data_IF_773525811911
#
_entry.id   IF_773525811911
#
_cell.length_a   1.000
_cell.length_b   1.000
_cell.length_c   1.000
_cell.angle_alpha   90.00
_cell.angle_beta   90.00
_cell.angle_gamma   90.00
#
_symmetry.space_group_name_H-M   'P 1'
#
loop_
_entity.id
_entity.type
_entity.pdbx_description
1 polymer ?
#
# COMPACT_ATOMS: atom_id res chain seq x y z
N UNK A 1 -5.26 -7.25 -7.38
CA UNK A 1 -6.79 -6.09 -7.62
C UNK A 1 -8.14 -6.40 -7.92
N UNK A 2 -7.81 -7.15 -9.18
CA UNK A 2 -8.92 -7.42 -9.75
C UNK A 2 -9.80 -8.63 -8.58
N UNK A 3 -8.59 -9.94 -8.72
CA UNK A 3 -9.41 -10.62 -7.97
C UNK A 3 -10.14 -10.21 -6.17
N UNK A 4 -8.96 -9.04 -6.07
CA UNK A 4 -9.62 -8.99 -4.63
C UNK A 4 -11.17 -7.87 -4.65
N UNK A 5 -11.57 -7.04 -5.95
CA UNK A 5 -12.62 -6.60 -6.14
C UNK A 5 -13.62 -7.84 -5.90
N UNK A 6 -13.17 -8.74 -6.66
CA UNK A 6 -14.72 -9.88 -6.96
C UNK A 6 -14.52 -10.61 -5.53
N UNK A 7 -13.42 -10.99 -4.54
CA UNK A 7 -13.60 -11.53 -3.50
C UNK A 7 -14.49 -10.61 -2.60
N UNK A 8 -14.10 -9.40 -2.60
CA UNK A 8 -14.74 -8.70 -1.94
C UNK A 8 -16.33 -7.70 -2.08
N UNK A 9 -16.48 -8.14 -3.59
CA UNK A 9 -17.71 -7.65 -4.25
C UNK A 9 -18.35 -6.50 -4.32
N UNK A 10 -16.94 -5.25 -4.14
CA UNK A 10 -16.65 -3.94 -3.98
C UNK A 10 -15.68 -3.20 -5.70
N UNK A 11 -16.39 -2.42 -5.82
CA UNK A 11 -16.04 -1.58 -6.61
C UNK A 11 -14.32 -0.60 -6.34
N UNK A 12 -13.04 -1.05 -6.97
CA UNK A 12 -12.27 -0.56 -6.49
C UNK A 12 -11.28 0.62 -7.34
N UNK A 13 -11.56 1.76 -6.31
CA UNK A 13 -10.71 3.27 -7.32
C UNK A 13 -9.32 3.24 -7.01
N UNK A 14 -8.52 3.15 -7.79
CA UNK A 14 -7.07 3.20 -8.21
C UNK A 14 -6.59 4.17 -8.34
N UNK A 15 -6.28 5.26 -7.51
CA UNK A 15 -5.83 6.99 -7.91
C UNK A 15 -3.66 6.54 -7.50
N UNK A 16 -3.31 6.61 -8.66
CA UNK A 16 -2.01 6.95 -8.24
C UNK A 16 -1.46 7.89 -8.20
N UNK A 17 -0.57 8.64 -7.48
CA UNK A 17 0.50 9.78 -7.73
C UNK A 17 1.49 9.43 -8.98
N UNK A 18 1.27 10.70 -9.39
CA UNK A 18 2.87 10.39 -10.56
C UNK A 18 4.12 10.66 -9.85
N UNK A 19 5.08 9.83 -10.63
CA UNK A 19 6.36 9.64 -10.07
C UNK A 19 6.78 11.26 -9.47
N UNK A 20 7.96 11.18 -8.56
CA UNK A 20 7.94 12.51 -7.30
C UNK A 20 7.31 12.61 -6.78
N UNK A 21 5.74 12.62 -6.54
CA UNK A 21 4.83 13.36 -5.69
C UNK A 21 4.36 12.76 -4.97
N UNK A 22 5.67 12.05 -3.68
CA UNK A 22 5.09 11.41 -2.64
C UNK A 22 5.11 12.07 -1.56
N UNK A 23 5.46 13.35 -1.33
CA UNK A 23 5.37 14.39 -0.94
C UNK A 23 3.93 14.84 -0.21
N UNK A 24 2.89 14.53 -1.26
CA UNK A 24 1.14 14.54 -1.19
C UNK A 24 0.77 13.20 -0.73
N UNK A 25 1.28 12.34 -0.07
CA UNK A 25 0.70 10.98 -0.35
C UNK A 25 0.74 11.44 1.21
N UNK A 26 -0.75 11.71 2.01
CA UNK A 26 -0.37 11.86 3.80
C UNK A 26 0.25 10.50 4.55
N UNK A 27 0.37 9.30 3.99
CA UNK A 27 1.27 8.33 5.13
C UNK A 27 2.44 8.43 5.35
N UNK A 28 3.32 9.40 4.37
CA UNK A 28 4.44 9.59 4.12
C UNK A 28 5.31 10.87 5.45
N UNK A 29 4.03 11.73 6.32
CA UNK A 29 3.51 12.58 7.53
C UNK A 29 3.97 11.35 8.67
N UNK A 30 3.08 10.24 8.53
CA UNK A 30 3.40 9.41 9.48
C UNK A 30 4.67 8.62 9.30
N UNK A 31 5.25 8.31 8.64
CA UNK A 31 6.24 7.35 8.15
C UNK A 31 7.62 8.73 8.99
N UNK A 32 7.69 9.81 8.24
CA UNK A 32 8.54 10.96 9.40
C UNK A 32 8.50 11.07 10.71
N UNK A 33 7.10 10.50 11.55
CA UNK A 33 7.20 10.94 13.02
C UNK A 33 7.68 9.13 13.43
N UNK A 34 7.33 8.10 12.64
CA UNK A 34 8.26 6.89 12.98
C UNK A 34 9.22 7.10 13.09
N UNK A 35 10.02 7.83 12.33
CA UNK A 35 11.50 7.72 11.68
C UNK A 35 12.06 8.74 13.37
N UNK A 36 11.09 9.84 13.47
CA UNK A 36 11.49 10.66 14.44
C UNK A 36 11.82 9.88 16.05
N UNK A 37 10.59 9.26 16.11
CA UNK A 37 9.98 8.47 17.02
C UNK A 37 11.25 6.96 17.80
N UNK A 38 11.87 7.07 16.91
CA UNK A 38 13.04 6.02 16.65
C UNK A 38 14.51 6.46 16.66
N UNK A 39 14.41 8.33 16.84
CA UNK A 39 15.94 8.68 17.15
C UNK A 39 15.82 8.31 17.93
N UNK A 40 17.37 8.14 18.52
CA UNK A 40 17.96 7.55 19.89
C UNK A 40 17.70 6.56 20.27
N UNK A 41 17.22 5.68 19.64
CA UNK A 41 16.69 4.00 19.84
C UNK A 41 17.40 3.34 19.09
N UNK A 42 18.04 2.12 19.59
CA UNK A 42 18.75 1.01 19.37
C UNK A 42 17.52 -0.03 18.83
N UNK A 43 17.44 -0.51 17.58
CA UNK A 43 16.21 -1.41 17.13
C UNK A 43 17.22 -2.71 16.41
N UNK A 44 17.23 -3.44 17.67
CA UNK A 44 18.20 -4.56 17.62
C UNK A 44 17.54 -5.68 16.80
N UNK A 45 15.95 -5.65 17.45
CA UNK A 45 15.21 -7.10 16.32
C UNK A 45 13.94 -6.12 15.91
N UNK A 46 12.95 -7.20 15.57
CA UNK A 46 11.52 -7.40 14.91
C UNK A 46 10.62 -7.13 16.28
N UNK A 47 11.23 -7.74 17.23
CA UNK A 47 10.18 -7.20 19.17
C UNK A 47 10.53 -5.84 18.81
N UNK A 48 11.75 -5.65 19.54
CA UNK A 48 11.95 -4.04 20.04
C UNK A 48 11.32 -3.33 18.97
N UNK A 49 11.12 -3.23 17.57
CA UNK A 49 11.09 -2.35 16.70
C UNK A 49 9.46 -2.20 16.70
N UNK A 50 8.56 -3.37 17.02
CA UNK A 50 7.19 -3.34 17.31
C UNK A 50 6.86 -2.75 18.34
N UNK A 51 7.43 -3.23 19.78
CA UNK A 51 7.64 -2.18 20.85
C UNK A 51 7.46 -0.99 21.08
N UNK A 52 8.12 -0.18 19.99
CA UNK A 52 8.98 1.14 19.89
C UNK A 52 7.39 1.41 19.12
N UNK A 53 7.10 0.58 17.80
CA UNK A 53 5.81 1.58 16.83
C UNK A 53 4.61 1.35 17.47
N UNK A 54 4.46 0.47 18.32
CA UNK A 54 2.98 0.60 19.14
C UNK A 54 3.12 1.89 20.24
N UNK A 55 4.24 2.26 20.42
CA UNK A 55 3.97 4.04 21.70
C UNK A 55 4.36 4.63 20.65
N UNK A 56 4.02 4.74 20.01
CA UNK A 56 4.03 6.25 18.78
C UNK A 56 2.63 6.56 18.92
N UNK A 57 2.72 8.01 18.22
CA UNK A 57 1.47 8.63 18.09
C UNK A 57 1.31 8.89 16.73
N UNK A 58 -0.08 8.79 15.86
CA UNK A 58 0.00 9.39 15.11
C UNK A 58 -1.79 10.40 15.00
N UNK A 59 -2.06 11.34 14.78
CA UNK A 59 -2.42 12.27 14.94
C UNK A 59 -3.60 12.37 16.04
N UNK A 60 -3.07 11.81 17.63
CA UNK A 60 -3.75 11.29 18.59
C UNK A 60 -3.78 9.86 18.72
N UNK A 61 -3.63 9.19 17.62
CA UNK A 61 -3.96 7.38 17.81
C UNK A 61 -2.58 6.41 18.01
N UNK A 62 -3.11 5.81 19.07
CA UNK A 62 -1.62 4.98 18.93
C UNK A 62 -1.96 3.74 17.71
N UNK A 63 -0.61 3.23 16.45
CA UNK A 63 -0.95 2.56 15.71
C UNK A 63 -1.19 1.16 16.22
N UNK A 64 -1.93 0.68 15.72
CA UNK A 64 -2.47 -1.22 15.33
C UNK A 64 -1.61 -2.13 14.60
N UNK A 65 -0.51 -2.76 15.04
CA UNK A 65 0.84 -3.09 14.00
C UNK A 65 0.93 -4.72 14.65
N UNK A 66 1.17 -5.15 13.28
CA UNK A 66 0.96 -6.92 13.07
C UNK A 66 2.75 -7.30 12.56
N UNK A 67 2.94 -8.26 12.85
CA UNK A 67 4.38 -8.83 12.45
C UNK A 67 3.69 -9.97 11.27
N UNK A 68 4.01 -9.65 10.15
CA UNK A 68 4.28 -10.58 8.76
C UNK A 68 5.22 -11.35 9.14
N UNK A 69 4.75 -12.97 9.13
CA UNK A 69 6.23 -14.04 9.02
C UNK A 69 6.09 -14.14 7.76
N UNK A 70 5.27 -14.04 6.84
CA UNK A 70 4.55 -14.44 5.44
C UNK A 70 6.02 -14.20 4.73
N UNK A 71 6.72 -15.28 3.85
CA UNK A 71 7.49 -15.24 2.99
C UNK A 71 6.48 -14.79 1.58
N UNK A 72 7.07 -13.71 0.95
CA UNK A 72 6.79 -13.18 -0.03
C UNK A 72 7.88 -13.74 -1.45
N UNK A 73 7.38 -14.53 -2.04
CA UNK A 73 7.94 -14.99 -3.38
C UNK A 73 8.20 -13.82 -4.04
N UNK A 74 9.51 -13.28 -4.47
CA UNK A 74 10.09 -12.40 -5.85
C UNK A 74 9.95 -13.09 -7.14
N UNK A 75 9.97 -12.07 -8.07
CA UNK A 75 10.43 -12.61 -9.80
C UNK A 75 8.32 -13.03 -10.21
N UNK A 76 7.47 -13.11 -9.57
CA UNK A 76 5.88 -13.51 -9.55
C UNK A 76 5.51 -12.15 -10.12
N UNK A 77 5.62 -12.57 -12.05
CA UNK A 77 4.87 -11.78 -13.02
C UNK A 77 3.71 -12.21 -13.95
N UNK A 78 3.27 -11.52 -14.27
CA UNK A 78 1.63 -12.11 -15.08
C UNK A 78 2.69 -12.11 -16.22
N UNK A 79 2.13 -13.31 -17.02
CA UNK A 79 2.79 -13.55 -18.87
C UNK A 79 1.75 -12.05 -19.30
N UNK A 80 2.52 -11.48 -20.77
CA UNK A 80 2.01 -10.50 -21.61
C UNK A 80 0.62 -11.32 -21.85
N UNK A 81 0.04 -12.45 -21.85
CA UNK A 81 -1.15 -12.93 -22.42
C UNK A 81 -2.37 -13.12 -20.97
N UNK A 82 -1.81 -13.04 -20.28
CA UNK A 82 -2.49 -13.34 -18.33
C UNK A 82 -2.88 -11.62 -18.17
N UNK A 83 -1.49 -11.41 -18.20
CA UNK A 83 -1.89 -9.48 -18.05
C UNK A 83 -2.73 -8.68 -19.30
N UNK A 84 -3.52 -9.47 -20.35
CA UNK A 84 -4.53 -8.50 -21.41
C UNK A 84 -5.84 -8.89 -20.59
N UNK A 85 -5.97 -10.35 -20.48
CA UNK A 85 -7.38 -9.92 -19.42
C UNK A 85 -7.64 -9.64 -18.60
N UNK A 86 -6.28 -9.09 -17.85
CA UNK A 86 -6.63 -8.24 -16.55
C UNK A 86 -6.81 -7.02 -17.15
N UNK A 87 -6.35 -6.44 -18.32
CA UNK A 87 -6.64 -5.00 -18.91
C UNK A 87 -8.03 -4.75 -19.66
N UNK A 88 -8.36 -6.19 -20.00
CA UNK A 88 -9.90 -5.73 -20.14
C UNK A 88 -10.47 -5.16 -18.95
N UNK A 89 -10.65 -5.67 -18.07
CA UNK A 89 -11.24 -5.47 -16.99
C UNK A 89 -10.68 -4.28 -15.92
N UNK A 90 -9.70 -3.45 -16.78
CA UNK A 90 -9.55 -2.16 -16.02
C UNK A 90 -10.01 -0.66 -17.13
N UNK A 91 -11.31 -0.60 -16.57
CA UNK A 91 -12.08 0.86 -16.36
C UNK A 91 -10.89 1.97 -16.43
N UNK A 92 -10.07 3.04 -17.54
CA UNK A 92 -9.46 3.41 -17.46
C UNK A 92 -9.90 4.92 -17.31
N UNK A 93 -9.91 5.98 -16.72
CA UNK A 93 -10.56 7.70 -16.96
C UNK A 93 -9.68 7.99 -18.06
N UNK A 94 -11.08 8.90 -18.37
CA UNK A 94 -11.11 9.55 -20.34
C UNK A 94 -9.28 10.52 -20.11
N UNK A 95 -9.37 11.22 -18.78
CA UNK A 95 -8.69 12.13 -18.42
C UNK A 95 -7.40 12.06 -18.07
N UNK A 96 -7.42 11.20 -17.07
CA UNK A 96 -5.96 10.55 -16.37
C UNK A 96 -6.09 8.95 -16.15
N UNK A 97 -5.67 8.63 -17.56
CA UNK A 97 -6.04 6.97 -17.95
C UNK A 97 -4.78 6.17 -17.37
N UNK A 98 -3.76 7.12 -17.10
CA UNK A 98 -2.20 6.29 -16.52
C UNK A 98 -2.28 6.13 -15.09
N UNK A 99 -3.62 6.78 -14.61
CA UNK A 99 -3.44 7.36 -13.16
C UNK A 99 -4.51 6.57 -12.44
N UNK A 100 -5.60 6.60 -13.16
CA UNK A 100 -7.06 6.93 -12.62
C UNK A 100 -7.73 5.21 -13.50
N UNK A 101 -7.79 4.10 -12.55
CA UNK A 101 -8.37 3.22 -13.21
C UNK A 101 -9.90 2.54 -11.83
N UNK A 102 -10.40 2.37 -12.73
CA UNK A 102 -11.58 1.92 -12.01
C UNK A 102 -11.75 0.76 -12.20
N UNK A 103 -12.14 -0.32 -11.35
CA UNK A 103 -12.20 -1.66 -11.16
C UNK A 103 -13.55 -2.45 -10.94
N UNK A 104 -14.23 -2.71 -11.81
CA UNK A 104 -15.72 -3.55 -10.73
C UNK A 104 -15.50 -5.02 -10.35
N UNK A 105 -16.40 -5.19 -9.39
CA UNK A 105 -16.51 -6.88 -8.97
C UNK A 105 -17.25 -7.07 -10.48
N UNK A 106 -17.09 -8.61 -10.69
CA UNK A 106 -17.73 -8.95 -11.76
C UNK A 106 -18.64 -10.22 -10.90
#
# INVERSE_FOLDING_TARGET
MVEFADQTKKSIQLLYFPPYHSKYNPIERCWGILERHWNGTLLRNAQTMLAWVKTMTWKGLNPIVKLSKKVYQKGISLTKKEMKEIEKRLERNPHLPKWDILIRPS
#
